data_IF_415502837963
#
_entry.id   IF_415502837963
#
_cell.length_a   1.000
_cell.length_b   1.000
_cell.length_c   1.000
_cell.angle_alpha   90.00
_cell.angle_beta   90.00
_cell.angle_gamma   90.00
#
_symmetry.space_group_name_H-M   'P 1'
#
loop_
_entity.id
_entity.type
_entity.pdbx_description
1 polymer ?
#
# COMPACT_ATOMS: atom_id res chain seq x y z
N UNK A 1 1.40 -3.03 -2.68
CA UNK A 1 1.40 -2.07 -1.50
C UNK A 1 2.88 -1.76 -1.07
N UNK A 2 3.24 -0.62 -0.81
CA UNK A 2 4.21 0.11 -0.77
C UNK A 2 4.12 -0.18 1.27
N UNK A 3 5.33 -0.11 1.58
CA UNK A 3 4.96 -0.51 3.50
C UNK A 3 6.69 0.01 4.15
N UNK A 4 6.98 0.15 5.00
CA UNK A 4 7.88 -0.19 5.91
C UNK A 4 7.76 -0.69 6.90
N UNK A 5 8.85 -1.63 7.40
CA UNK A 5 9.13 -2.48 8.74
C UNK A 5 8.62 -1.75 10.03
N UNK A 6 8.42 -0.96 10.25
CA UNK A 6 7.75 0.06 11.37
C UNK A 6 6.56 0.69 11.67
N UNK A 7 5.61 0.47 10.32
CA UNK A 7 4.60 0.90 9.99
C UNK A 7 3.39 0.36 10.41
N UNK A 8 2.47 0.52 11.55
CA UNK A 8 1.99 -0.12 12.21
C UNK A 8 0.31 0.32 11.34
N UNK A 9 0.33 1.31 10.78
CA UNK A 9 -0.93 0.86 9.67
C UNK A 9 -0.93 0.37 8.37
N UNK A 10 0.18 0.11 7.87
CA UNK A 10 0.51 -1.21 6.98
C UNK A 10 0.35 -2.99 8.06
N UNK A 11 0.73 -2.76 9.04
CA UNK A 11 0.72 -4.46 9.89
C UNK A 11 -1.10 -4.67 9.57
N UNK A 12 -1.75 -2.82 10.18
CA UNK A 12 -3.14 -3.27 10.08
C UNK A 12 -4.07 -3.84 9.39
N UNK A 13 -3.90 -3.25 8.00
CA UNK A 13 -3.88 -3.37 6.55
C UNK A 13 -3.41 -4.50 5.97
N UNK A 14 -2.51 -5.18 5.82
CA UNK A 14 -2.20 -6.34 5.53
C UNK A 14 -3.11 -7.34 6.45
N UNK A 15 -3.10 -7.65 7.57
CA UNK A 15 -3.84 -8.17 8.60
C UNK A 15 -5.36 -8.78 7.74
N UNK A 16 -5.69 -7.24 8.18
CA UNK A 16 -7.06 -7.38 7.38
C UNK A 16 -7.45 -7.65 5.88
N UNK A 17 -6.37 -7.37 5.56
CA UNK A 17 -6.54 -8.38 3.86
C UNK A 17 -6.15 -9.89 3.98
N UNK A 18 -5.32 -10.34 4.43
CA UNK A 18 -5.10 -11.11 4.81
C UNK A 18 -6.24 -12.34 5.30
N UNK A 19 -7.37 -11.64 5.75
CA UNK A 19 -8.40 -12.48 6.70
C UNK A 19 -9.02 -12.34 5.41
N UNK A 20 -9.24 -11.61 4.79
CA UNK A 20 -10.06 -11.50 3.63
C UNK A 20 -10.05 -12.42 2.60
N UNK A 21 -8.85 -13.03 2.72
CA UNK A 21 -7.88 -13.39 1.37
C UNK A 21 -7.70 -13.06 0.16
N UNK A 22 -7.39 -11.15 0.41
CA UNK A 22 -6.91 -10.32 -0.52
C UNK A 22 -5.65 -11.00 -1.12
N UNK A 23 -4.99 -11.15 -2.29
CA UNK A 23 -4.28 -11.54 -2.71
C UNK A 23 -3.40 -9.48 -2.75
N UNK A 24 -1.86 -9.72 -2.76
CA UNK A 24 -1.45 -8.39 -3.05
C UNK A 24 0.41 -8.41 -2.87
N UNK A 25 1.04 -7.69 -3.42
CA UNK A 25 2.47 -7.57 -3.89
C UNK A 25 2.81 -7.03 -2.49
N UNK A 26 3.47 -7.11 -1.25
CA UNK A 26 3.89 -6.12 -0.65
C UNK A 26 5.40 -5.38 -1.03
N UNK A 27 6.17 -4.66 -1.21
CA UNK A 27 7.27 -3.73 -1.37
C UNK A 27 7.53 -2.69 -0.32
N UNK A 28 8.94 -3.23 0.50
CA UNK A 28 8.94 -2.58 1.65
C UNK A 28 10.02 -1.31 1.27
N UNK A 29 9.75 -0.14 0.89
CA UNK A 29 10.86 0.84 0.78
C UNK A 29 12.17 1.04 1.19
N UNK A 30 12.16 0.57 2.14
CA UNK A 30 12.99 0.54 3.14
C UNK A 30 14.55 0.04 2.36
N UNK A 31 13.91 -1.27 1.46
CA UNK A 31 14.88 -2.22 1.28
C UNK A 31 15.00 -2.62 -0.10
N UNK A 32 14.56 -2.18 -0.99
CA UNK A 32 14.62 -1.96 -2.14
C UNK A 32 14.08 -0.67 -2.98
N UNK A 33 15.87 -0.44 -3.50
CA UNK A 33 15.92 0.86 -3.70
C UNK A 33 15.06 1.56 -5.03
N UNK A 34 15.05 2.98 -4.54
CA UNK A 34 14.26 3.76 -6.02
C UNK A 34 12.80 3.46 -5.73
N UNK A 35 12.11 2.82 -4.26
CA UNK A 35 10.77 2.60 -4.15
C UNK A 35 10.13 3.77 -3.27
N UNK A 36 11.26 4.39 -2.49
CA UNK A 36 11.03 5.84 -1.77
C UNK A 36 10.14 6.37 -2.21
N UNK A 37 11.54 7.18 -3.27
CA UNK A 37 11.42 7.40 -4.37
C UNK A 37 10.13 7.76 -5.30
N UNK A 38 9.52 6.61 -5.45
CA UNK A 38 8.68 6.28 -6.06
C UNK A 38 7.20 6.62 -5.71
N UNK A 39 7.30 6.23 -4.41
CA UNK A 39 6.14 6.34 -3.33
C UNK A 39 6.33 8.17 -3.39
N UNK A 40 7.10 9.09 -3.26
CA UNK A 40 6.81 10.33 -3.28
C UNK A 40 6.48 11.19 -4.10
N UNK A 41 6.84 10.46 -5.77
CA UNK A 41 6.07 11.11 -6.61
C UNK A 41 4.97 10.60 -6.65
N UNK A 42 4.25 9.58 -6.36
CA UNK A 42 2.56 8.94 -6.16
C UNK A 42 2.27 10.08 -5.15
N UNK A 43 2.57 10.62 -4.14
CA UNK A 43 2.43 11.13 -2.96
C UNK A 43 2.46 12.41 -2.98
N UNK A 44 2.74 13.43 -3.81
CA UNK A 44 3.04 14.67 -4.14
C UNK A 44 4.44 15.38 -3.13
N UNK A 45 5.59 14.37 -3.27
CA UNK A 45 6.58 14.26 -2.65
C UNK A 45 6.59 13.39 -0.93
N UNK A 46 5.57 13.31 -0.64
CA UNK A 46 5.53 12.18 0.60
C UNK A 46 6.22 10.77 0.25
N UNK A 47 6.61 10.51 1.79
CA UNK A 47 6.67 8.79 1.54
C UNK A 47 5.80 8.14 2.39
N UNK A 48 4.64 8.36 2.06
CA UNK A 48 3.19 7.95 2.99
C UNK A 48 3.23 6.23 2.93
N UNK A 49 3.42 5.71 3.76
CA UNK A 49 2.92 4.19 3.92
C UNK A 49 1.98 3.79 4.99
N UNK A 50 0.82 2.60 4.50
CA UNK A 50 0.58 1.90 3.41
C UNK A 50 0.24 2.86 2.17
N UNK A 51 1.32 2.41 0.50
CA UNK A 51 0.49 3.50 -0.32
C UNK A 51 -0.06 2.21 -1.17
N UNK A 52 -0.82 2.59 -1.82
CA UNK A 52 -1.38 0.91 -2.75
C UNK A 52 -1.76 1.27 -4.16
N UNK A 53 -1.00 0.72 -5.10
CA UNK A 53 -1.27 1.00 -6.36
C UNK A 53 -2.04 -0.11 -6.91
N UNK A 54 -3.05 0.36 -7.81
CA UNK A 54 -3.99 -1.07 -8.41
C UNK A 54 -3.67 -1.22 -9.87
N UNK A 55 -4.16 -2.12 -9.99
CA UNK A 55 -3.67 -2.63 -11.13
C UNK A 55 -4.16 -1.95 -12.43
N UNK A 56 -5.12 -1.12 -12.36
CA UNK A 56 -5.69 0.23 -13.21
C UNK A 56 -5.22 1.28 -13.11
N UNK A 57 -3.58 1.32 -12.30
CA UNK A 57 -2.31 2.54 -12.09
C UNK A 57 -3.09 3.24 -11.36
N UNK A 58 -4.57 3.40 -10.82
CA UNK A 58 -4.52 3.92 -9.60
C UNK A 58 -3.99 3.81 -8.36
N UNK A 59 -3.60 4.96 -7.40
CA UNK A 59 -3.47 4.57 -6.03
C UNK A 59 -4.57 5.36 -5.01
N UNK A 60 -3.98 4.93 -3.83
CA UNK A 60 -4.23 4.95 -2.72
C UNK A 60 -3.54 4.86 -1.27
N UNK A 61 -3.48 6.26 -1.02
CA UNK A 61 -2.26 6.56 -0.10
C UNK A 61 -3.53 6.39 1.19
N UNK A 62 -2.62 5.32 2.32
CA UNK A 62 -3.68 5.22 3.87
C UNK A 62 -4.94 4.44 3.46
N UNK A 63 -4.96 3.71 2.40
CA UNK A 63 -6.37 3.43 2.64
C UNK A 63 -7.14 2.25 3.29
N UNK A 64 -8.32 2.24 3.73
CA UNK A 64 -8.77 0.95 4.94
C UNK A 64 -9.06 -0.06 3.74
N UNK A 65 -8.79 -1.33 4.50
CA UNK A 65 -9.46 -2.39 3.90
C UNK A 65 -10.67 -2.56 3.24
N UNK A 66 -11.05 -1.85 3.59
CA UNK A 66 -12.90 -1.52 2.85
C UNK A 66 -12.63 -1.04 1.79
N UNK A 67 -11.51 0.23 1.58
CA UNK A 67 -11.84 1.04 0.53
C UNK A 67 -10.59 0.17 -0.79
N UNK A 68 -9.97 -0.84 -0.53
CA UNK A 68 -8.76 -1.66 -1.48
C UNK A 68 -10.06 -2.51 -1.74
N UNK A 69 -10.55 -3.22 -1.23
CA UNK A 69 -11.84 -4.05 -1.66
C UNK A 69 -12.94 -3.75 -2.27
N UNK A 70 -13.58 -2.41 -2.52
CA UNK A 70 -14.61 -1.81 -3.05
C UNK A 70 -13.50 -1.50 -4.30
N UNK A 71 -12.34 -0.76 -4.57
CA UNK A 71 -11.52 -0.60 -5.63
C UNK A 71 -10.94 -1.62 -6.45
N UNK A 72 -11.06 -2.94 -5.43
CA UNK A 72 -10.16 -4.43 -6.72
C UNK A 72 -12.08 -5.05 -6.83
N UNK A 73 -13.25 -4.39 -6.49
CA UNK A 73 -14.34 -4.72 -6.87
C UNK A 73 -15.06 -6.51 -6.17
N UNK A 74 -14.13 -6.21 -5.32
CA UNK A 74 -14.44 -7.71 -3.98
C UNK A 74 -16.10 -6.98 -3.37
#
# INVERSE_FOLDING_TARGET
>A
MFTTSWCGYCRRLKSHLDTQGVGYREVNIEDVPGTAELVESLNYGNQTVPTVLFPDGSVATNPSAADVEVRLGL
#
